data_IF_771635271045
#
_entry.id   IF_771635271045
#
_cell.length_a   1.000
_cell.length_b   1.000
_cell.length_c   1.000
_cell.angle_alpha   90.00
_cell.angle_beta   90.00
_cell.angle_gamma   90.00
#
_symmetry.space_group_name_H-M   'P 1'
#
loop_
_entity.id
_entity.type
_entity.pdbx_description
1 polymer ?
#
# COMPACT_ATOMS: atom_id res chain seq x y z
N UNK A 1 -14.36 20.32 12.90
CA UNK A 1 -13.85 19.74 11.94
C UNK A 1 -12.58 19.73 12.10
N UNK A 2 -11.48 20.54 11.98
CA UNK A 2 -10.56 20.60 12.21
C UNK A 2 -9.64 19.86 13.51
N UNK A 3 -10.15 20.27 14.76
CA UNK A 3 -9.75 19.81 16.12
C UNK A 3 -10.03 18.37 16.13
N UNK A 4 -11.31 17.79 15.45
CA UNK A 4 -11.35 16.59 15.81
C UNK A 4 -10.39 15.68 14.63
N UNK A 5 -10.13 16.13 13.63
CA UNK A 5 -9.51 15.28 12.42
C UNK A 5 -7.59 15.15 13.68
N UNK A 6 -7.24 16.63 13.98
CA UNK A 6 -6.37 16.36 14.72
C UNK A 6 -6.02 15.36 15.80
N UNK A 7 -6.95 15.22 16.55
CA UNK A 7 -7.18 14.86 18.06
C UNK A 7 -7.05 12.66 17.15
N UNK A 8 -8.10 12.70 16.38
CA UNK A 8 -8.11 11.34 15.64
C UNK A 8 -6.68 10.80 14.89
N UNK A 9 -6.15 11.66 14.21
CA UNK A 9 -4.79 11.68 13.68
C UNK A 9 -3.62 11.61 14.33
N UNK A 10 -3.65 12.02 15.66
CA UNK A 10 -2.72 11.89 16.53
C UNK A 10 -3.01 10.59 17.42
N UNK A 11 -3.80 9.85 17.76
CA UNK A 11 -4.66 8.69 18.05
C UNK A 11 -4.10 7.67 16.87
N UNK A 12 -4.61 7.62 15.96
CA UNK A 12 -4.24 6.73 14.68
C UNK A 12 -2.40 6.71 14.92
N UNK A 13 -1.65 8.06 14.78
CA UNK A 13 -0.48 7.76 14.51
C UNK A 13 0.36 7.29 16.12
N UNK A 14 -0.28 7.86 17.13
CA UNK A 14 0.31 6.92 18.56
C UNK A 14 0.07 5.45 18.75
N UNK A 15 -0.89 5.06 18.31
CA UNK A 15 -1.47 3.73 18.41
C UNK A 15 -0.35 2.78 18.04
N UNK A 16 -0.41 1.85 18.68
CA UNK A 16 0.12 0.49 18.93
C UNK A 16 -0.11 -0.56 17.82
N UNK A 17 -1.03 -0.16 16.55
CA UNK A 17 -1.32 -0.74 15.23
C UNK A 17 -0.55 -0.18 14.65
N UNK A 18 -0.24 1.18 14.88
CA UNK A 18 0.81 1.82 13.62
C UNK A 18 2.52 1.46 13.57
N UNK A 19 2.73 1.46 15.05
CA UNK A 19 4.54 0.93 15.56
C UNK A 19 4.27 -0.94 14.86
N UNK A 20 3.29 -1.46 15.18
CA UNK A 20 3.17 -2.70 15.25
C UNK A 20 3.31 -2.92 13.33
N UNK A 21 2.66 -2.30 12.59
CA UNK A 21 2.55 -2.12 10.94
C UNK A 21 3.54 -1.51 10.54
N UNK A 22 4.45 -0.77 10.88
CA UNK A 22 5.60 -0.26 10.61
C UNK A 22 6.39 -1.39 11.11
N UNK A 23 6.95 -2.47 11.91
CA UNK A 23 7.62 -2.83 12.55
C UNK A 23 7.45 -3.97 11.78
N UNK A 24 6.51 -4.73 11.06
CA UNK A 24 6.17 -6.09 10.18
C UNK A 24 6.95 -5.79 9.04
N UNK A 25 6.34 -4.40 8.17
CA UNK A 25 7.04 -3.81 6.64
C UNK A 25 8.07 -3.52 6.83
N UNK A 26 9.21 -3.06 7.89
CA UNK A 26 10.27 -2.61 7.81
C UNK A 26 11.30 -4.09 7.96
N UNK A 27 10.47 -4.84 9.02
CA UNK A 27 11.25 -6.51 8.83
C UNK A 27 11.32 -6.71 7.66
N UNK A 28 10.42 -6.91 6.53
CA UNK A 28 10.09 -7.74 5.80
C UNK A 28 11.10 -6.68 4.41
N UNK A 29 11.12 -5.37 4.26
CA UNK A 29 11.99 -4.54 4.60
C UNK A 29 13.72 -4.65 4.32
N UNK A 30 13.84 -4.85 5.42
CA UNK A 30 15.32 -5.58 5.95
C UNK A 30 15.38 -7.20 5.20
N UNK A 31 14.60 -7.97 5.03
CA UNK A 31 14.76 -9.05 4.95
C UNK A 31 15.15 -9.19 3.05
N UNK A 32 14.53 -8.16 2.46
CA UNK A 32 14.63 -8.03 1.07
C UNK A 32 16.04 -7.22 1.19
N UNK A 33 16.00 -6.43 1.77
CA UNK A 33 17.84 -5.67 1.48
C UNK A 33 18.69 -6.95 1.73
N UNK A 34 18.80 -7.81 2.52
CA UNK A 34 19.83 -8.86 2.79
C UNK A 34 19.69 -9.83 1.59
N UNK A 35 18.56 -10.50 1.11
CA UNK A 35 18.37 -11.19 -0.02
C UNK A 35 18.74 -10.55 -1.18
N UNK A 36 18.01 -9.40 -1.49
CA UNK A 36 18.08 -9.21 -3.22
C UNK A 36 19.16 -7.55 -3.40
N UNK A 37 19.14 -6.90 -2.32
CA UNK A 37 20.10 -5.37 -2.37
C UNK A 37 21.53 -5.80 -2.28
N UNK A 38 21.94 -6.46 -1.49
CA UNK A 38 23.29 -6.75 -1.14
C UNK A 38 23.94 -7.90 -1.98
N UNK A 39 23.01 -8.64 -2.55
CA UNK A 39 23.65 -9.48 -3.58
C UNK A 39 24.28 -8.91 -4.72
N UNK A 40 22.75 -7.72 -5.40
CA UNK A 40 22.93 -6.99 -6.15
C UNK A 40 23.75 -5.78 -6.37
N UNK A 41 24.06 -5.34 -5.34
CA UNK A 41 25.66 -4.35 -4.94
C UNK A 41 26.47 -5.14 -5.17
N UNK A 42 26.60 -6.52 -4.53
CA UNK A 42 27.87 -7.39 -4.75
C UNK A 42 28.67 -7.93 -6.05
N UNK A 43 27.54 -7.79 -6.78
CA UNK A 43 27.68 -8.37 -8.40
C UNK A 43 28.47 -7.25 -9.54
N UNK A 44 27.19 -6.09 -8.52
CA UNK A 44 28.01 -4.38 -9.31
C UNK A 44 29.82 -4.11 -8.91
N UNK A 45 29.65 -4.83 -7.86
CA UNK A 45 31.14 -4.59 -7.29
C UNK A 45 32.42 -5.02 -7.54
N UNK A 46 31.89 -6.96 -8.48
CA UNK A 46 32.52 -7.67 -9.87
C UNK A 46 32.74 -7.28 -10.64
N UNK A 47 33.62 -6.91 -11.36
CA UNK A 47 34.45 -6.61 -12.52
C UNK A 47 33.56 -7.46 -13.82
N UNK A 48 32.18 -7.93 -13.48
CA UNK A 48 31.11 -9.00 -14.11
C UNK A 48 30.66 -8.15 -15.33
N UNK A 49 30.54 -7.06 -15.33
CA UNK A 49 29.86 -6.59 -16.39
C UNK A 49 30.97 -5.78 -17.65
N UNK A 50 31.87 -5.54 -16.95
CA UNK A 50 33.36 -5.44 -17.79
C UNK A 50 33.20 -6.63 -18.85
N UNK A 51 33.31 -7.61 -18.29
CA UNK A 51 33.27 -8.90 -19.27
C UNK A 51 32.47 -9.43 -19.87
N UNK A 52 31.12 -8.40 -19.66
CA UNK A 52 29.67 -9.28 -20.16
C UNK A 52 29.08 -7.77 -20.94
N UNK A 53 29.58 -7.17 -21.27
CA UNK A 53 28.79 -5.87 -21.79
C UNK A 53 27.73 -5.80 -22.44
N UNK A 54 26.97 -6.81 -23.04
CA UNK A 54 25.19 -6.87 -22.96
C UNK A 54 24.22 -6.70 -21.36
N UNK A 55 25.21 -7.07 -20.13
CA UNK A 55 24.46 -6.65 -18.79
C UNK A 55 24.62 -5.55 -18.30
N UNK A 56 23.71 -4.71 -18.41
CA UNK A 56 23.48 -3.29 -17.26
C UNK A 56 24.34 -3.80 -15.86
N UNK A 57 24.42 -3.20 -14.92
CA UNK A 57 24.84 -2.96 -13.49
C UNK A 57 23.17 -3.13 -12.94
N UNK A 58 23.02 -3.59 -11.84
CA UNK A 58 21.61 -3.21 -11.23
C UNK A 58 21.57 -2.21 -10.57
N UNK A 59 20.22 -1.52 -10.93
CA UNK A 59 19.93 -0.30 -10.63
C UNK A 59 18.38 0.02 -9.54
N UNK A 60 18.95 0.87 -8.37
CA UNK A 60 17.96 1.47 -7.56
C UNK A 60 16.48 0.83 -7.40
N UNK A 61 16.00 1.58 -8.77
CA UNK A 61 15.09 1.93 -9.33
C UNK A 61 14.33 0.38 -9.68
N UNK A 62 15.14 -0.34 -10.13
CA UNK A 62 14.54 -1.62 -10.82
C UNK A 62 14.48 -2.84 -9.48
N UNK A 63 15.71 -2.66 -8.45
CA UNK A 63 16.43 -3.72 -7.14
C UNK A 63 15.09 -3.16 -5.69
N UNK A 64 14.49 -2.00 -5.82
CA UNK A 64 13.84 -2.11 -4.31
C UNK A 64 12.82 -2.97 -4.44
N UNK A 65 12.09 -3.26 -3.06
CA UNK A 65 11.13 -4.04 -2.85
C UNK A 65 9.85 -4.46 -4.05
N UNK A 66 9.43 -2.79 -3.96
CA UNK A 66 8.24 -2.94 -5.01
C UNK A 66 8.86 -2.58 -6.66
N UNK A 67 10.12 -2.46 -6.63
CA UNK A 67 10.66 -1.86 -8.01
C UNK A 67 10.73 -3.66 -8.97
N UNK A 68 10.56 -4.72 -8.06
CA UNK A 68 11.23 -5.90 -8.72
C UNK A 68 9.33 -6.59 -8.90
N UNK A 69 9.15 -7.60 -9.95
CA UNK A 69 7.70 -8.13 -9.28
C UNK A 69 8.44 -9.84 -8.82
N UNK A 70 9.63 -10.10 -9.17
CA UNK A 70 10.27 -11.23 -8.57
C UNK A 70 10.78 -11.64 -7.61
N UNK A 71 10.62 -11.24 -6.81
CA UNK A 71 11.20 -10.61 -5.02
C UNK A 71 9.99 -11.18 -3.95
N UNK A 72 10.17 -12.35 -3.30
CA UNK A 72 9.18 -12.94 -2.38
C UNK A 72 8.69 -11.76 -1.65
N UNK A 73 9.46 -11.40 -0.76
CA UNK A 73 9.24 -9.92 0.27
C UNK A 73 8.36 -9.25 -0.43
N UNK A 74 8.49 -8.51 -1.29
CA UNK A 74 7.52 -7.27 -2.08
C UNK A 74 6.05 -8.59 -2.29
N UNK A 75 6.15 -9.55 -2.80
CA UNK A 75 4.94 -10.50 -2.90
C UNK A 75 4.33 -10.44 -1.81
N UNK A 76 5.09 -11.04 -0.43
CA UNK A 76 4.34 -11.02 0.71
C UNK A 76 3.80 -9.74 0.92
N UNK A 77 4.84 -8.64 1.18
CA UNK A 77 4.06 -7.34 1.72
C UNK A 77 3.23 -6.90 1.02
N UNK A 78 2.95 -6.68 -0.50
CA UNK A 78 1.72 -6.50 -0.99
C UNK A 78 0.44 -7.15 -1.04
N UNK A 79 0.54 -8.54 -1.12
CA UNK A 79 0.13 -9.99 -0.48
C UNK A 79 -0.92 -9.16 0.95
N UNK A 80 -0.33 -8.61 1.65
CA UNK A 80 -1.07 -8.34 3.31
C UNK A 80 -0.66 -7.49 3.17
N UNK A 81 -0.24 -6.20 2.47
CA UNK A 81 -1.12 -4.60 2.37
C UNK A 81 -1.88 -4.45 2.82
N UNK A 82 -3.42 -4.86 2.84
CA UNK A 82 -5.03 -4.52 3.57
C UNK A 82 -4.85 -4.85 5.41
N UNK A 83 -4.06 -5.59 5.40
CA UNK A 83 -3.66 -5.69 7.15
C UNK A 83 -3.03 -4.73 7.49
N UNK A 84 -1.54 -4.50 7.22
CA UNK A 84 -0.93 -3.34 7.37
C UNK A 84 -1.64 -2.09 7.24
N UNK A 85 -2.35 -1.68 6.05
CA UNK A 85 -2.56 -0.50 6.22
C UNK A 85 -3.85 -0.54 6.95
N UNK A 86 -4.80 -1.73 7.49
CA UNK A 86 -6.06 -1.36 8.95
C UNK A 86 -5.35 -1.84 9.98
N UNK A 87 -4.34 -1.86 9.87
CA UNK A 87 -4.04 -2.40 11.48
C UNK A 87 -3.71 -0.72 12.32
N UNK A 88 -3.42 0.20 11.59
CA UNK A 88 -3.52 1.89 12.78
C UNK A 88 -4.60 2.45 13.40
N UNK A 89 -5.45 2.28 12.38
CA UNK A 89 -6.70 2.99 12.47
C UNK A 89 -8.07 2.26 11.96
N UNK A 90 -8.35 1.34 11.21
CA UNK A 90 -8.89 0.71 10.29
C UNK A 90 -10.13 0.09 11.44
N UNK A 91 -9.76 -0.52 12.81
CA UNK A 91 -10.91 -0.43 13.90
C UNK A 91 -11.47 -0.13 14.83
N UNK A 92 -11.22 1.21 14.41
CA UNK A 92 -10.94 2.33 15.48
C UNK A 92 -12.42 2.65 15.77
N UNK A 93 -12.89 2.58 14.58
CA UNK A 93 -14.83 3.34 14.91
C UNK A 93 -15.55 2.09 15.67
N UNK A 94 -14.77 0.60 15.48
CA UNK A 94 -15.50 -0.18 16.15
C UNK A 94 -15.03 -0.10 17.37
N UNK A 95 -14.08 -0.09 17.81
CA UNK A 95 -13.54 0.09 19.41
C UNK A 95 -13.96 1.72 19.99
N UNK A 96 -14.41 2.73 19.42
CA UNK A 96 -15.39 3.29 19.91
C UNK A 96 -16.67 3.31 20.32
N UNK A 97 -17.31 2.35 19.16
CA UNK A 97 -18.72 1.92 19.63
C UNK A 97 -18.52 1.43 21.06
N UNK A 98 -18.06 -0.08 20.75
CA UNK A 98 -17.81 -1.42 21.65
C UNK A 98 -17.34 -0.37 23.30
N UNK A 99 -17.18 0.27 23.43
CA UNK A 99 -16.41 1.38 24.97
C UNK A 99 -17.29 2.26 25.01
N UNK A 100 -18.65 2.69 24.38
CA UNK A 100 -19.25 3.25 24.49
C UNK A 100 -18.86 4.80 24.29
N UNK A 101 -17.62 4.98 24.07
CA UNK A 101 -17.13 6.54 24.18
C UNK A 101 -17.39 7.62 22.51
N UNK A 102 -18.21 6.95 21.73
CA UNK A 102 -18.77 7.43 20.67
C UNK A 102 -20.42 8.27 20.81
N UNK A 103 -20.69 7.77 22.44
CA UNK A 103 -21.94 8.64 22.58
C UNK A 103 -21.76 9.97 23.60
N UNK A 104 -20.10 10.09 24.28
CA UNK A 104 -19.39 11.18 24.81
C UNK A 104 -19.26 12.07 23.52
N UNK A 105 -18.91 11.37 22.41
CA UNK A 105 -18.39 12.21 20.96
C UNK A 105 -19.80 13.01 20.43
N UNK A 106 -20.42 12.69 20.41
CA UNK A 106 -21.45 12.91 19.60
C UNK A 106 -22.44 14.12 20.62
N UNK A 107 -22.21 13.98 21.57
CA UNK A 107 -22.71 15.25 23.07
C UNK A 107 -22.28 16.27 22.47
N UNK A 108 -20.57 16.58 22.04
CA UNK A 108 -19.93 17.30 21.77
C UNK A 108 -19.60 17.98 20.24
N UNK A 109 -20.00 16.78 19.40
CA UNK A 109 -19.47 17.19 18.23
C UNK A 109 -20.94 16.75 17.35
N UNK A 110 -21.02 17.77 16.14
CA UNK A 110 -22.06 16.58 14.82
C UNK A 110 -21.21 15.77 14.49
N UNK A 111 -22.02 14.43 14.36
CA UNK A 111 -22.24 12.74 14.14
C UNK A 111 -21.11 12.88 12.67
N UNK A 112 -21.76 13.66 11.71
CA UNK A 112 -20.94 13.77 10.35
C UNK A 112 -19.63 14.27 10.22
N UNK A 113 -18.98 15.23 10.75
CA UNK A 113 -18.01 15.93 11.21
C UNK A 113 -17.19 14.84 11.72
N UNK A 114 -17.83 14.39 12.83
CA UNK A 114 -16.64 12.91 13.75
C UNK A 114 -16.33 12.33 12.16
N UNK A 115 -17.55 11.53 12.09
CA UNK A 115 -17.50 10.63 10.67
C UNK A 115 -16.21 10.67 9.31
N UNK A 116 -16.68 12.23 9.30
CA UNK A 116 -15.43 12.15 7.99
C UNK A 116 -14.27 12.46 8.45
N UNK A 117 -13.82 13.35 9.81
CA UNK A 117 -12.94 13.06 10.50
C UNK A 117 -12.03 11.92 10.72
N UNK A 118 -13.02 10.79 11.25
CA UNK A 118 -12.75 9.26 11.37
C UNK A 118 -11.73 9.04 9.91
N UNK A 119 -12.67 8.53 8.84
CA UNK A 119 -12.51 8.37 7.91
C UNK A 119 -11.11 9.22 7.29
N UNK A 120 -10.78 10.40 7.13
CA UNK A 120 -9.84 10.72 6.70
C UNK A 120 -8.37 10.57 7.43
N UNK A 121 -8.58 10.00 8.74
CA UNK A 121 -7.11 9.82 9.92
C UNK A 121 -7.14 8.64 9.74
N UNK A 122 -7.83 7.69 8.90
CA UNK A 122 -8.33 6.05 8.90
C UNK A 122 -7.48 6.12 7.52
N UNK A 123 -7.76 6.99 6.68
CA UNK A 123 -7.11 6.87 5.29
C UNK A 123 -5.86 7.34 5.10
N UNK A 124 -5.61 8.27 6.02
CA UNK A 124 -3.92 8.78 5.90
C UNK A 124 -2.69 7.75 6.67
N UNK A 125 -3.27 7.84 7.94
CA UNK A 125 -2.47 6.51 8.68
C UNK A 125 -2.47 5.46 7.95
N UNK A 126 -3.22 4.75 7.29
CA UNK A 126 -3.11 3.66 6.62
C UNK A 126 -2.01 3.68 5.36
N UNK A 127 -2.26 4.61 4.65
CA UNK A 127 -0.96 5.31 3.42
C UNK A 127 -0.23 5.35 4.16
N UNK A 128 0.44 5.81 5.43
CA UNK A 128 1.52 6.15 5.97
C UNK A 128 2.34 4.89 6.61
N UNK A 129 1.17 3.98 7.05
CA UNK A 129 1.64 2.49 7.53
C UNK A 129 2.69 1.97 6.37
N UNK A 130 2.10 1.55 5.35
CA UNK A 130 2.67 1.02 4.39
C UNK A 130 3.94 2.24 3.42
N UNK A 131 3.78 3.28 3.35
CA UNK A 131 4.51 4.01 2.84
C UNK A 131 6.03 4.33 3.47
N UNK A 132 5.87 4.28 4.85
CA UNK A 132 6.77 4.14 5.42
C UNK A 132 8.03 2.76 5.60
N UNK A 133 7.74 1.76 5.82
CA UNK A 133 8.75 0.92 5.34
C UNK A 133 9.34 0.73 3.61
N UNK A 134 8.32 0.96 2.63
CA UNK A 134 8.18 1.15 0.98
C UNK A 134 10.15 2.03 1.08
N UNK A 135 9.59 3.41 1.73
CA UNK A 135 10.51 4.44 1.64
C UNK A 135 11.98 4.04 2.24
N UNK A 136 11.44 2.99 3.61
CA UNK A 136 12.85 3.00 3.97
C UNK A 136 13.57 1.97 3.20
N UNK A 137 13.36 0.92 2.17
CA UNK A 137 13.78 -0.15 1.41
C UNK A 137 14.27 0.99 0.74
N UNK A 138 13.77 1.72 -0.39
CA UNK A 138 13.97 2.82 -1.28
C UNK A 138 14.98 3.29 -1.00
N UNK A 139 15.07 3.65 0.13
CA UNK A 139 16.18 4.35 0.80
C UNK A 139 17.92 3.87 1.00
N UNK A 140 17.22 2.35 1.41
CA UNK A 140 18.81 1.54 1.14
C UNK A 140 18.99 0.88 0.25
N UNK A 141 17.83 0.88 -0.82
CA UNK A 141 18.79 0.20 -2.47
C UNK A 141 19.52 1.95 -3.19
N UNK A 142 18.77 2.85 -2.60
CA UNK A 142 19.49 4.28 -3.30
C UNK A 142 20.92 4.17 -2.98
N UNK A 143 21.15 4.08 -1.55
CA UNK A 143 22.51 3.87 -0.95
C UNK A 143 23.59 3.16 -1.24
N UNK A 144 23.17 2.04 -1.41
CA UNK A 144 23.85 0.90 -2.49
C UNK A 144 24.72 0.78 -3.50
N UNK A 145 23.17 0.99 -4.50
CA UNK A 145 22.89 0.81 -5.63
C UNK A 145 22.83 2.29 -6.34
N UNK A 146 23.72 2.24 -7.83
CA UNK A 146 23.65 3.32 -8.40
C UNK A 146 21.77 3.78 -9.11
N UNK A 147 21.53 5.20 -9.23
CA UNK A 147 20.58 5.15 -9.49
C UNK A 147 20.67 5.33 -11.30
N UNK A 148 20.89 4.16 -11.97
CA UNK A 148 20.75 4.73 -13.45
C UNK A 148 19.48 4.21 -14.03
N UNK A 149 19.15 5.08 -15.49
CA UNK A 149 18.42 4.72 -16.16
C UNK A 149 18.44 3.20 -17.09
N UNK A 150 17.42 1.99 -17.04
CA UNK A 150 17.83 0.97 -17.58
C UNK A 150 17.93 1.22 -18.81
N UNK A 151 18.32 0.10 -19.36
CA UNK A 151 18.61 -0.03 -21.49
C UNK A 151 17.43 -0.69 -21.26
N UNK A 152 16.88 -0.63 -22.01
CA UNK A 152 15.87 -1.05 -22.70
C UNK A 152 15.44 -1.98 -23.56
N UNK A 153 17.44 -2.03 -24.53
CA UNK A 153 17.89 -3.35 -25.18
C UNK A 153 18.70 -4.68 -24.38
N UNK A 154 18.52 -4.60 -22.95
CA UNK A 154 19.01 -5.58 -22.16
C UNK A 154 18.30 -6.76 -21.91
N UNK A 155 18.55 -7.83 -22.16
CA UNK A 155 17.00 -9.05 -21.64
C UNK A 155 17.01 -9.10 -20.21
N UNK A 156 17.74 -8.85 -19.09
CA UNK A 156 17.90 -8.53 -17.55
C UNK A 156 16.44 -8.09 -17.14
N UNK A 157 16.10 -7.23 -17.84
CA UNK A 157 15.00 -6.15 -17.86
C UNK A 157 13.45 -7.29 -17.67
N UNK A 158 13.42 -7.41 -16.83
CA UNK A 158 11.64 -8.30 -16.29
C UNK A 158 10.83 -7.10 -16.42
N UNK A 159 10.88 -5.83 -16.67
CA UNK A 159 10.54 -4.94 -17.16
C UNK A 159 10.06 -4.31 -18.64
N UNK A 160 9.26 -4.44 -19.51
CA UNK A 160 8.94 -5.10 -20.97
C UNK A 160 7.91 -3.81 -21.47
N UNK A 161 8.03 -3.48 -22.15
CA UNK A 161 7.52 -2.13 -23.03
C UNK A 161 5.79 -1.74 -22.82
N UNK A 162 5.35 -3.23 -22.35
CA UNK A 162 3.96 -3.06 -21.64
C UNK A 162 2.96 -2.58 -20.47
N UNK A 163 4.28 -2.46 -19.72
CA UNK A 163 3.98 -1.78 -18.22
C UNK A 163 3.34 -0.51 -18.20
N UNK A 164 3.02 0.19 -17.51
CA UNK A 164 2.49 1.18 -16.92
C UNK A 164 3.31 2.28 -16.66
N UNK A 165 3.01 3.48 -17.76
CA UNK A 165 4.09 4.12 -18.04
C UNK A 165 5.22 3.81 -18.06
N UNK A 166 6.32 3.07 -19.50
CA UNK A 166 6.86 2.66 -19.45
C UNK A 166 8.42 3.79 -19.85
N UNK A 167 7.80 4.17 -20.56
CA UNK A 167 8.55 5.43 -21.53
C UNK A 167 9.36 6.10 -20.01
N UNK A 168 8.43 6.56 -18.80
CA UNK A 168 8.69 7.29 -18.12
C UNK A 168 10.01 6.76 -17.05
N UNK A 169 9.86 5.14 -16.76
CA UNK A 169 10.96 4.28 -16.31
C UNK A 169 12.20 4.86 -16.82
N UNK A 170 12.54 4.17 -18.36
CA UNK A 170 13.36 4.18 -19.35
C UNK A 170 13.77 5.46 -19.58
N UNK A 171 13.78 7.17 -19.08
CA UNK A 171 13.57 7.94 -18.85
C UNK A 171 13.97 9.01 -17.30
N UNK A 172 13.20 8.59 -16.63
CA UNK A 172 13.60 9.70 -15.60
C UNK A 172 12.60 8.42 -14.16
N UNK A 173 13.51 7.23 -13.87
CA UNK A 173 13.06 5.90 -13.16
C UNK A 173 12.71 6.76 -11.72
N UNK A 174 13.37 7.20 -11.26
CA UNK A 174 12.86 8.57 -10.20
C UNK A 174 11.19 9.25 -10.14
N UNK A 175 10.97 9.60 -10.99
CA UNK A 175 9.67 9.73 -11.14
C UNK A 175 8.43 8.78 -11.31
N UNK A 176 8.90 7.47 -11.63
CA UNK A 176 8.28 6.15 -11.97
C UNK A 176 7.61 5.50 -10.66
N UNK A 177 9.13 5.49 -9.99
CA UNK A 177 9.11 5.25 -8.35
C UNK A 177 8.43 5.79 -7.44
N UNK A 178 8.29 7.27 -7.43
CA UNK A 178 7.76 8.35 -6.82
C UNK A 178 6.15 8.03 -7.35
N UNK A 179 5.56 7.68 -8.49
CA UNK A 179 4.51 7.67 -8.80
C UNK A 179 3.57 6.38 -8.26
N UNK A 180 4.25 5.40 -8.20
CA UNK A 180 4.31 4.11 -7.39
C UNK A 180 4.09 3.78 -6.14
N UNK A 181 4.74 5.05 -5.38
CA UNK A 181 4.93 5.04 -4.12
C UNK A 181 3.81 5.78 -3.63
N UNK A 182 3.42 6.66 -4.94
CA UNK A 182 1.66 7.59 -4.09
C UNK A 182 0.28 6.90 -4.34
N UNK A 183 0.86 6.05 -5.57
CA UNK A 183 -0.48 5.00 -5.43
C UNK A 183 -0.60 4.07 -5.23
N UNK A 184 0.25 3.54 -4.27
CA UNK A 184 0.48 2.49 -2.74
C UNK A 184 0.14 2.81 -1.69
N UNK A 185 0.39 4.45 -1.63
CA UNK A 185 -0.06 5.25 -0.35
C UNK A 185 -1.44 5.55 -0.56
N UNK A 186 -2.39 5.77 -1.36
CA UNK A 186 -4.05 5.78 -2.10
C UNK A 186 -4.03 4.50 -1.76
N UNK A 187 -3.85 3.49 -2.21
CA UNK A 187 -4.55 2.33 -2.30
C UNK A 187 -4.74 1.17 -0.94
N UNK A 188 -3.49 1.91 -0.19
CA UNK A 188 -3.32 1.68 1.60
C UNK A 188 -4.65 2.13 2.14
N UNK A 189 -4.89 3.72 1.64
CA UNK A 189 -5.63 4.46 2.77
C UNK A 189 -7.16 3.90 1.85
N UNK A 190 -7.47 3.37 1.04
CA UNK A 190 -8.38 2.60 0.53
C UNK A 190 -8.48 1.76 1.07
N UNK A 191 -7.51 0.64 1.53
CA UNK A 191 -7.80 -0.68 2.21
C UNK A 191 -8.37 -0.48 3.88
N UNK A 192 -7.77 0.73 4.31
CA UNK A 192 -7.87 1.12 5.75
C UNK A 192 -9.60 1.64 5.54
N UNK A 193 -9.69 2.30 5.15
CA UNK A 193 -11.29 2.72 5.11
C UNK A 193 -12.05 1.52 4.71
N UNK A 194 -11.69 0.52 3.71
CA UNK A 194 -12.89 -0.70 3.41
C UNK A 194 -12.76 -1.32 5.08
N UNK A 195 -11.85 -1.68 5.73
CA UNK A 195 -11.65 -1.88 7.11
C UNK A 195 -12.87 -0.95 8.52
N UNK A 196 -12.63 0.01 8.07
CA UNK A 196 -13.44 1.07 8.71
C UNK A 196 -15.19 0.91 8.31
N UNK A 197 -15.40 0.83 6.95
CA UNK A 197 -16.62 0.50 6.78
C UNK A 197 -16.69 -0.39 6.96
N UNK A 198 -16.62 -1.66 7.53
CA UNK A 198 -16.75 -2.84 7.83
C UNK A 198 -17.29 -3.25 9.36
N UNK A 199 -16.88 -1.64 9.99
CA UNK A 199 -17.42 -1.76 11.65
C UNK A 199 -18.81 -1.93 12.01
N UNK A 200 -19.48 -2.09 10.88
CA UNK A 200 -20.76 -1.86 10.82
C UNK A 200 -21.27 -3.26 11.12
N UNK A 201 -20.40 -4.48 10.42
CA UNK A 201 -20.66 -5.94 9.88
C UNK A 201 -20.50 -6.53 10.56
N UNK A 202 -19.39 -6.46 11.76
CA UNK A 202 -19.33 -7.93 12.85
C UNK A 202 -19.04 -7.29 14.30
N UNK A 203 -19.57 -8.01 15.00
CA UNK A 203 -19.02 -7.89 16.27
C UNK A 203 -17.44 -8.39 16.89
N UNK A 204 -16.74 -8.96 16.32
CA UNK A 204 -15.39 -9.21 16.28
C UNK A 204 -14.69 -8.66 15.63
N UNK A 205 -13.34 -7.69 16.26
CA UNK A 205 -12.55 -6.93 16.22
C UNK A 205 -11.59 -7.71 14.94
N UNK A 206 -11.16 -8.78 15.19
CA UNK A 206 -10.18 -9.49 14.34
C UNK A 206 -10.80 -9.49 12.77
N UNK A 207 -12.37 -10.29 12.85
CA UNK A 207 -12.96 -9.99 11.65
C UNK A 207 -12.90 -8.54 10.64
N UNK A 208 -13.20 -7.52 11.98
CA UNK A 208 -13.19 -6.40 10.96
C UNK A 208 -11.46 -6.16 9.96
N UNK A 209 -10.66 -6.59 11.30
CA UNK A 209 -9.20 -6.02 10.90
C UNK A 209 -8.80 -7.06 9.48
N UNK A 210 -9.03 -8.66 9.39
CA UNK A 210 -8.90 -9.18 8.34
C UNK A 210 -9.36 -8.78 7.22
N UNK A 211 -11.11 -8.66 7.28
CA UNK A 211 -11.95 -8.46 6.12
C UNK A 211 -11.36 -7.89 4.84
N UNK A 212 -10.48 -6.69 4.51
CA UNK A 212 -10.20 -5.92 3.77
C UNK A 212 -9.10 -6.98 2.97
N UNK A 213 -8.18 -7.90 3.71
CA UNK A 213 -7.25 -9.09 2.97
C UNK A 213 -7.91 -10.58 2.10
N UNK A 214 -9.29 -10.93 2.91
CA UNK A 214 -10.25 -11.56 1.95
C UNK A 214 -10.19 -10.78 0.58
N UNK A 215 -11.27 -9.64 0.91
CA UNK A 215 -11.35 -9.22 -0.33
C UNK A 215 -10.90 -9.10 -1.55
N UNK A 216 -9.44 -8.18 -0.93
CA UNK A 216 -8.27 -8.34 -2.02
C UNK A 216 -7.97 -9.78 -2.50
N UNK A 217 -7.99 -11.41 -1.49
CA UNK A 217 -7.80 -12.29 -1.91
C UNK A 217 -8.35 -12.78 -2.96
N UNK A 218 -9.59 -12.79 -2.70
CA UNK A 218 -10.66 -13.13 -3.31
C UNK A 218 -10.91 -13.10 -4.78
N UNK A 219 -10.80 -11.23 -4.65
CA UNK A 219 -10.32 -10.52 -5.98
C UNK A 219 -9.62 -10.83 -6.85
N UNK A 220 -8.52 -11.30 -6.24
CA UNK A 220 -7.21 -11.88 -6.65
C UNK A 220 -7.09 -13.14 -6.95
N UNK A 221 -7.75 -14.16 -6.94
CA UNK A 221 -7.71 -15.32 -7.06
C UNK A 221 -8.81 -15.36 -8.38
N UNK A 222 -10.24 -14.68 -8.52
CA UNK A 222 -11.34 -14.16 -9.49
C UNK A 222 -10.48 -13.67 -10.89
N UNK A 223 -9.49 -12.84 -10.65
CA UNK A 223 -8.93 -12.27 -11.49
C UNK A 223 -8.11 -13.20 -12.50
N UNK A 224 -7.73 -14.34 -11.37
CA UNK A 224 -6.55 -15.22 -11.76
C UNK A 224 -7.15 -16.53 -12.55
N UNK A 225 -8.05 -17.24 -11.58
CA UNK A 225 -9.28 -18.04 -12.40
C UNK A 225 -9.75 -17.37 -13.96
N UNK A 226 -10.12 -15.79 -14.38
CA UNK A 226 -10.56 -15.77 -15.39
C UNK A 226 -9.55 -15.03 -16.77
N UNK A 227 -8.34 -15.45 -16.28
CA UNK A 227 -7.31 -15.50 -16.95
C UNK A 227 -6.87 -13.49 -16.95
N UNK A 228 -7.63 -13.06 -16.16
CA UNK A 228 -7.35 -11.11 -15.90
C UNK A 228 -6.64 -11.19 -14.97
N UNK A 229 -5.26 -11.26 -14.81
CA UNK A 229 -4.27 -11.04 -14.12
C UNK A 229 -4.12 -9.62 -13.00
N UNK A 230 -3.52 -8.56 -14.78
CA UNK A 230 -3.94 -7.54 -14.97
C UNK A 230 -4.81 -6.68 -14.07
N UNK A 231 -5.80 -6.95 -13.80
CA UNK A 231 -7.02 -6.43 -12.90
C UNK A 231 -6.54 -6.77 -11.66
N UNK A 232 -5.82 -7.33 -10.97
CA UNK A 232 -5.79 -7.16 -9.53
C UNK A 232 -5.17 -6.59 -8.78
N UNK A 233 -5.03 -5.98 -7.71
CA UNK A 233 -4.31 -4.98 -7.14
C UNK A 233 -3.48 -5.10 -6.41
N UNK A 234 -3.13 -6.64 -6.33
CA UNK A 234 -1.80 -7.37 -5.86
C UNK A 234 -0.80 -7.33 -7.10
N UNK A 235 -1.29 -6.98 -8.44
CA UNK A 235 -0.24 -6.92 -9.56
C UNK A 235 -0.37 -5.43 -9.98
N UNK A 236 -1.32 -4.63 -10.25
CA UNK A 236 -0.97 -3.43 -10.61
C UNK A 236 -0.46 -2.13 -9.76
N UNK A 237 -0.15 -2.59 -8.51
CA UNK A 237 0.26 -1.82 -7.29
C UNK A 237 1.66 -2.00 -7.35
N UNK A 238 2.18 -3.24 -7.64
CA UNK A 238 3.52 -3.03 -8.48
C UNK A 238 3.79 -2.95 -9.42
N UNK A 239 5.02 -1.81 -9.47
CA UNK A 239 5.99 -2.23 -11.15
C UNK A 239 6.31 -3.22 -11.47
N UNK A 240 6.36 -3.19 -13.11
CA UNK A 240 6.93 -5.08 -13.36
C UNK A 240 6.03 -6.09 -13.87
N UNK A 241 4.90 -5.72 -13.27
CA UNK A 241 3.52 -6.20 -14.20
C UNK A 241 3.23 -6.25 -15.18
N UNK A 242 2.78 -7.16 -16.53
CA UNK A 242 2.05 -7.10 -17.15
C UNK A 242 1.42 -5.98 -17.94
N UNK A 243 0.76 -6.27 -18.73
CA UNK A 243 -0.37 -5.05 -19.70
C UNK A 243 -1.08 -4.44 -18.72
N UNK A 244 -0.63 -3.80 -18.19
CA UNK A 244 -1.39 -2.91 -17.21
C UNK A 244 -2.41 -1.50 -18.03
N UNK A 245 -3.60 -1.20 -17.98
CA UNK A 245 -4.26 -0.11 -18.50
C UNK A 245 -4.17 0.88 -17.64
N UNK A 246 -4.02 1.91 -17.95
CA UNK A 246 -3.75 3.23 -16.69
C UNK A 246 -5.20 3.52 -16.55
N UNK A 247 -6.14 3.40 -16.73
CA UNK A 247 -8.02 3.32 -16.36
C UNK A 247 -8.01 2.53 -15.24
N UNK A 248 -7.59 1.44 -15.00
CA UNK A 248 -7.60 0.10 -14.20
C UNK A 248 -7.20 0.67 -12.44
N UNK A 249 -6.30 1.47 -12.33
CA UNK A 249 -5.88 2.17 -11.13
C UNK A 249 -6.88 3.15 -10.93
N UNK A 250 -7.33 4.21 -11.82
CA UNK A 250 -8.09 4.85 -11.51
C UNK A 250 -9.56 4.36 -11.04
N UNK A 251 -10.21 3.44 -11.43
CA UNK A 251 -11.11 2.51 -11.43
C UNK A 251 -11.24 2.20 -10.02
N UNK A 252 -10.01 1.74 -9.73
CA UNK A 252 -9.90 1.03 -8.29
C UNK A 252 -10.11 2.66 -7.25
N UNK A 253 -9.09 3.15 -7.61
CA UNK A 253 -9.01 4.33 -6.67
C UNK A 253 -10.71 5.16 -6.27
N UNK A 254 -11.29 5.69 -7.34
CA UNK A 254 -12.60 6.38 -7.45
C UNK A 254 -13.26 5.42 -7.18
N UNK A 255 -13.91 4.24 -7.35
CA UNK A 255 -14.86 3.42 -6.64
C UNK A 255 -14.53 2.91 -5.46
N UNK A 256 -13.43 2.68 -5.16
CA UNK A 256 -12.94 2.34 -3.77
C UNK A 256 -12.85 3.56 -2.87
N UNK A 257 -12.61 4.57 -2.94
CA UNK A 257 -12.99 5.87 -2.57
C UNK A 257 -14.77 5.92 -1.84
N UNK A 258 -15.69 6.11 -3.46
CA UNK A 258 -17.10 6.35 -3.41
C UNK A 258 -17.62 5.78 -2.48
N UNK A 259 -17.37 4.20 -2.62
CA UNK A 259 -18.35 3.07 -1.89
C UNK A 259 -17.79 2.97 -0.52
N UNK A 260 -16.39 3.35 -0.48
CA UNK A 260 -15.85 3.13 1.59
C UNK A 260 -16.46 4.46 2.00
N UNK A 261 -16.45 5.69 1.38
CA UNK A 261 -17.02 6.75 1.96
C UNK A 261 -18.50 6.56 2.15
N UNK A 262 -19.38 6.29 1.01
CA UNK A 262 -20.43 6.03 1.07
C UNK A 262 -21.30 5.37 2.01
N UNK A 263 -21.04 3.89 2.14
CA UNK A 263 -21.14 3.01 2.89
C UNK A 263 -20.75 3.73 4.63
N UNK A 264 -19.81 3.99 5.12
CA UNK A 264 -19.06 4.28 5.64
C UNK A 264 -20.25 5.66 6.33
N UNK A 265 -20.52 6.41 5.88
CA UNK A 265 -21.67 7.93 5.85
C UNK A 265 -22.79 7.26 6.47
N UNK A 266 -23.42 6.60 5.46
CA UNK A 266 -24.75 6.51 5.20
C UNK A 266 -25.04 5.47 6.34
N UNK A 267 -24.60 4.19 7.11
CA UNK A 267 -24.47 3.94 7.74
C UNK A 267 -24.11 4.28 9.14
N UNK A 268 -23.04 5.14 9.36
CA UNK A 268 -22.45 5.77 10.54
C UNK A 268 -23.56 6.72 10.73
N UNK A 269 -24.53 7.54 9.67
CA UNK A 269 -25.44 8.70 10.94
C UNK A 269 -26.91 7.71 10.73
N UNK A 270 -27.20 6.33 10.36
CA UNK A 270 -28.31 6.05 10.85
C UNK A 270 -28.17 4.50 11.85
N UNK A 271 -27.12 4.34 12.26
CA UNK A 271 -26.54 3.68 13.18
C UNK A 271 -27.23 4.47 14.89
N UNK A 272 -28.56 3.52 15.20
CA UNK A 272 -28.80 4.28 16.80
C UNK A 272 -27.29 3.43 17.85
N UNK A 273 -26.99 4.76 18.65
CA UNK A 273 -25.97 4.54 19.87
C UNK A 273 -26.41 4.17 20.85
N UNK A 274 -27.69 5.03 21.10
CA UNK A 274 -28.55 5.35 22.14
C UNK A 274 -29.59 3.78 22.68
#
# INVERSE_FOLDING_TARGET
MKQIFKTEMKRAMSGKGMVLSILIGTVLGIAHVIREIIPAYRANLTNFYNEFPILSPHSAAETWMAGSPSNLEGFIFFLILPILASLPFGTSYFEDCKEGVIKNIYMRTKREDYLKAKYAAAFLSGGIAVLVPLIFNLMCSLVLLPNLAPLSTMGDNILTPLMLFYKIFFTHPMIYTTFFLVLQFLMAGIWACVCLSVSFLSDYKIVVLIFPFFVQLILHVICTITNHIDYSSVYWVQPGHGIIAWWIPVVYLVIGISVTFFVFMKKGVREDVF
#
